data_IF_492601347468
#
_entry.id   IF_492601347468
#
_cell.length_a   1.000
_cell.length_b   1.000
_cell.length_c   1.000
_cell.angle_alpha   90.00
_cell.angle_beta   90.00
_cell.angle_gamma   90.00
#
_symmetry.space_group_name_H-M   'P 1'
#
loop_
_entity.id
_entity.type
_entity.pdbx_description
1 polymer ?
#
# COMPACT_ATOMS: atom_id res chain seq x y z
N UNK A 1 -4.89 -5.87 24.38
CA UNK A 1 -3.86 -6.31 22.82
C UNK A 1 -3.87 -5.15 22.21
N UNK A 2 -2.99 -5.26 20.95
CA UNK A 2 -2.83 -4.45 19.92
C UNK A 2 -3.57 -5.23 18.89
N UNK A 3 -4.22 -4.73 18.19
CA UNK A 3 -4.93 -4.70 16.57
C UNK A 3 -3.41 -4.90 15.60
N UNK A 4 -3.60 -6.13 15.61
CA UNK A 4 -2.53 -6.67 13.74
C UNK A 4 -3.12 -6.60 13.08
N UNK A 5 -2.59 -5.48 11.67
CA UNK A 5 -3.32 -5.40 10.77
C UNK A 5 -2.00 -6.01 9.69
N UNK A 6 -2.73 -6.82 8.82
CA UNK A 6 -1.98 -7.42 7.94
C UNK A 6 -1.83 -6.30 6.44
N UNK A 7 -0.90 -6.01 5.72
CA UNK A 7 -0.80 -5.34 4.57
C UNK A 7 0.23 -5.87 3.26
N UNK A 8 -0.09 -5.35 1.96
CA UNK A 8 0.82 -5.60 1.12
C UNK A 8 1.25 -4.03 0.58
N UNK A 9 2.30 -4.21 -0.29
CA UNK A 9 2.69 -2.67 -0.79
C UNK A 9 3.61 -3.51 -1.87
N UNK A 10 3.30 -2.60 -3.02
CA UNK A 10 4.41 -2.71 -4.18
C UNK A 10 5.44 -1.63 -4.37
N UNK A 11 6.66 -1.75 -4.62
CA UNK A 11 7.76 -0.99 -5.00
C UNK A 11 7.48 -1.19 -6.94
N UNK A 12 7.17 0.15 -7.51
CA UNK A 12 6.49 -0.02 -9.35
C UNK A 12 7.66 0.85 -9.68
N UNK A 13 8.59 0.64 -10.36
CA UNK A 13 9.33 1.22 -11.24
C UNK A 13 9.50 1.36 -12.36
N UNK A 14 9.61 2.43 -13.20
CA UNK A 14 9.21 2.93 -14.77
C UNK A 14 10.67 2.63 -15.12
N UNK A 15 10.60 2.57 -16.46
CA UNK A 15 11.41 2.26 -17.20
C UNK A 15 12.57 3.50 -17.33
N UNK A 16 12.85 4.83 -16.27
CA UNK A 16 13.03 6.02 -15.95
C UNK A 16 13.91 5.65 -14.64
N UNK A 17 13.69 4.32 -14.16
CA UNK A 17 14.11 4.27 -12.63
C UNK A 17 13.48 4.90 -11.53
N UNK A 18 12.27 5.90 -12.23
CA UNK A 18 11.52 6.39 -10.74
C UNK A 18 10.60 5.60 -10.04
N UNK A 19 10.29 5.54 -8.72
CA UNK A 19 9.66 4.62 -7.97
C UNK A 19 7.95 5.74 -8.37
N UNK A 20 6.79 4.81 -8.57
CA UNK A 20 5.52 5.20 -8.37
C UNK A 20 4.97 4.87 -6.96
N UNK A 21 4.82 6.66 -5.93
CA UNK A 21 4.11 6.95 -4.63
C UNK A 21 3.13 7.35 -4.94
N UNK A 22 2.52 7.23 -3.95
CA UNK A 22 0.88 8.12 -3.92
C UNK A 22 1.21 9.26 -2.65
N UNK A 23 0.46 10.31 -2.76
CA UNK A 23 0.88 11.13 -1.46
C UNK A 23 -1.07 11.03 -0.77
N UNK A 24 -0.21 10.88 0.38
CA UNK A 24 -1.43 10.96 1.28
C UNK A 24 -2.55 12.27 1.48
N UNK A 25 -3.77 11.72 1.63
CA UNK A 25 -4.27 12.96 1.81
C UNK A 25 -4.32 13.67 3.15
N UNK A 26 -4.42 15.38 2.92
CA UNK A 26 -4.51 16.13 4.44
C UNK A 26 -5.59 15.68 5.29
N UNK A 27 -6.67 15.06 5.06
CA UNK A 27 -7.38 14.27 5.97
C UNK A 27 -7.05 12.92 6.46
N UNK A 28 -6.16 12.48 6.38
CA UNK A 28 -5.77 11.23 6.80
C UNK A 28 -4.39 11.05 7.80
N UNK A 29 -4.43 9.98 8.54
CA UNK A 29 -3.30 9.70 9.56
C UNK A 29 -1.99 10.02 8.58
N UNK A 30 -1.15 10.67 9.45
CA UNK A 30 0.12 11.30 8.38
C UNK A 30 -0.07 11.84 7.13
N UNK A 31 -0.84 12.41 7.38
CA UNK A 31 -0.84 13.36 6.33
C UNK A 31 0.34 14.39 5.16
N UNK A 32 -0.03 13.85 4.24
CA UNK A 32 0.86 14.68 3.28
C UNK A 32 2.74 13.96 3.34
N UNK A 33 2.32 12.75 3.78
CA UNK A 33 3.57 11.54 3.59
C UNK A 33 3.06 10.88 2.71
N UNK A 34 4.20 10.56 1.64
CA UNK A 34 4.33 9.43 0.27
C UNK A 34 4.38 8.56 0.99
N UNK A 35 3.42 7.07 0.09
CA UNK A 35 3.60 5.71 0.23
C UNK A 35 3.68 5.16 -0.52
N UNK A 36 3.88 3.77 -0.96
CA UNK A 36 3.92 2.64 -1.63
C UNK A 36 2.20 2.28 -2.13
N UNK A 37 1.87 2.36 -2.86
CA UNK A 37 0.67 1.56 -3.75
C UNK A 37 0.41 0.49 -3.10
N UNK A 38 -0.96 0.01 -2.41
CA UNK A 38 -0.85 -1.28 -1.28
C UNK A 38 -2.30 -0.99 -0.68
N UNK A 39 -2.28 -2.60 -0.04
CA UNK A 39 -3.63 -2.09 0.84
C UNK A 39 -3.88 -3.11 1.80
N UNK A 40 -4.56 -3.50 2.54
CA UNK A 40 -4.86 -4.31 4.10
C UNK A 40 -5.28 -5.63 3.21
N UNK A 41 -5.01 -6.59 3.65
CA UNK A 41 -5.28 -7.83 3.75
C UNK A 41 -6.28 -8.39 4.37
N UNK A 42 -7.30 -8.87 3.20
CA UNK A 42 -8.88 -9.00 3.55
C UNK A 42 -8.67 -10.37 4.81
N UNK A 43 -9.43 -10.87 5.55
CA UNK A 43 -9.63 -11.92 6.52
C UNK A 43 -10.14 -13.36 5.06
N UNK A 44 -8.52 -14.42 5.45
CA UNK A 44 -8.55 -15.17 4.66
C UNK A 44 -8.07 -15.10 3.29
N UNK A 45 -7.43 -13.99 2.78
CA UNK A 45 -6.64 -13.55 1.85
C UNK A 45 -5.24 -13.51 1.41
N UNK A 46 -5.16 -14.56 0.37
CA UNK A 46 -3.52 -14.77 0.36
C UNK A 46 -2.84 -13.26 -0.43
N UNK A 47 -1.43 -13.38 0.40
CA UNK A 47 -0.83 -11.55 0.25
C UNK A 47 -1.09 -11.15 -1.43
N UNK A 48 -0.70 -12.08 -2.56
CA UNK A 48 -0.05 -12.15 -3.87
C UNK A 48 -2.00 -11.87 -4.40
N UNK A 49 -2.88 -12.08 -4.01
CA UNK A 49 -4.03 -11.82 -4.25
C UNK A 49 -4.37 -10.70 -3.34
N UNK A 50 -4.19 -9.93 -2.12
CA UNK A 50 -4.32 -8.76 -2.08
C UNK A 50 -3.78 -7.91 -2.79
N UNK A 51 -2.46 -8.19 -3.20
CA UNK A 51 -2.07 -7.26 -4.09
C UNK A 51 -1.98 -7.47 -5.75
N UNK A 52 -2.63 -8.33 -6.66
CA UNK A 52 -3.17 -8.21 -7.52
C UNK A 52 -4.49 -7.20 -7.24
N UNK A 53 -4.99 -7.41 -6.01
CA UNK A 53 -6.56 -6.52 -6.23
C UNK A 53 -6.46 -5.03 -5.95
N UNK A 54 -5.04 -4.75 -5.59
CA UNK A 54 -4.77 -3.35 -5.21
C UNK A 54 -4.41 -2.68 -6.25
N UNK A 55 -3.67 -3.42 -7.48
CA UNK A 55 -2.76 -2.63 -8.54
C UNK A 55 -3.18 -3.43 -9.90
#
# INVERSE_FOLDING_TARGET
>A
MKRKISVVGAVIVNENNEVLCALRSPTMTLPNYWEFPGGKINKGEEPPAALIREI
#
